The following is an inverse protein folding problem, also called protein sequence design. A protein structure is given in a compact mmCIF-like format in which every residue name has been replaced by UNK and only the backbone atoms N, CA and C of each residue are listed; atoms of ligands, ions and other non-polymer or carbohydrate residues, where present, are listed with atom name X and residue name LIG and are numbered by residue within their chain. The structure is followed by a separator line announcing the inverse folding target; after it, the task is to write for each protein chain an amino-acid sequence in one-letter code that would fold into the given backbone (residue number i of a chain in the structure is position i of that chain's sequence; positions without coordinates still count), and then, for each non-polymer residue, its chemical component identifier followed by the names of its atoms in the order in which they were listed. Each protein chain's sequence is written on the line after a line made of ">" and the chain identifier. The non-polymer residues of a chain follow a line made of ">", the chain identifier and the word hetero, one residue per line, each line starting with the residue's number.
data_IF_677812366907
#
_entry.id   IF_677812366907
#
_cell.length_a   1.000
_cell.length_b   1.000
_cell.length_c   1.000
_cell.angle_alpha   90.00
_cell.angle_beta   90.00
_cell.angle_gamma   90.00
#
_symmetry.space_group_name_H-M   'P 1'
#
loop_
_entity.id
_entity.type
_entity.pdbx_description
1 polymer ?
#
# COMPACT_ATOMS: atom_id res chain seq x y z
N UNK A 1 -61.70 -25.45 -14.92
CA UNK A 1 -60.69 -24.48 -15.37
C UNK A 1 -59.53 -24.13 -14.68
N UNK A 2 -58.84 -24.57 -13.94
CA UNK A 2 -57.73 -24.15 -12.92
C UNK A 2 -56.42 -23.60 -13.80
N UNK A 3 -56.13 -22.42 -13.10
CA UNK A 3 -55.59 -21.28 -13.66
C UNK A 3 -54.03 -21.24 -13.00
N UNK A 4 -53.14 -21.95 -13.63
CA UNK A 4 -51.93 -21.99 -12.77
C UNK A 4 -50.98 -20.71 -13.02
N UNK A 5 -51.09 -19.84 -11.69
CA UNK A 5 -49.62 -18.63 -11.54
C UNK A 5 -48.57 -19.34 -11.73
N UNK A 6 -47.94 -18.64 -12.48
CA UNK A 6 -46.77 -18.92 -13.09
C UNK A 6 -45.54 -18.07 -11.73
N UNK A 7 -45.11 -18.13 -10.47
CA UNK A 7 -44.23 -17.38 -10.14
C UNK A 7 -43.14 -17.08 -10.67
N UNK A 8 -42.58 -16.11 -11.22
CA UNK A 8 -41.39 -15.59 -11.48
C UNK A 8 -40.20 -15.54 -10.48
N UNK A 9 -39.61 -16.44 -9.97
CA UNK A 9 -38.35 -15.99 -9.01
C UNK A 9 -37.07 -14.88 -9.91
N UNK A 10 -36.97 -13.76 -8.70
CA UNK A 10 -35.61 -12.98 -9.89
C UNK A 10 -34.66 -13.44 -9.26
N UNK A 11 -33.67 -14.23 -9.41
CA UNK A 11 -32.71 -14.76 -8.97
C UNK A 11 -31.88 -13.00 -9.26
N UNK A 12 -31.58 -12.47 -7.97
CA UNK A 12 -30.84 -11.16 -7.80
C UNK A 12 -29.11 -11.98 -7.50
N UNK A 13 -28.57 -12.06 -8.89
CA UNK A 13 -26.98 -12.06 -8.59
C UNK A 13 -26.73 -10.86 -7.90
N UNK A 14 -26.07 -11.39 -6.85
CA UNK A 14 -24.99 -10.57 -6.25
C UNK A 14 -23.88 -10.39 -6.93
N UNK A 15 -23.28 -9.61 -7.66
CA UNK A 15 -21.95 -9.13 -8.10
C UNK A 15 -20.95 -9.22 -6.83
N UNK A 16 -20.52 -10.26 -6.81
CA UNK A 16 -19.17 -10.12 -5.18
C UNK A 16 -18.12 -9.09 -6.27
N UNK A 17 -18.09 -7.89 -5.81
CA UNK A 17 -16.75 -6.99 -6.43
C UNK A 17 -15.84 -7.51 -5.99
N UNK A 18 -14.41 -8.30 -6.42
CA UNK A 18 -13.46 -8.67 -6.17
C UNK A 18 -12.65 -7.33 -5.71
N UNK A 19 -12.47 -7.36 -4.60
CA UNK A 19 -11.90 -6.02 -3.77
C UNK A 19 -10.06 -6.30 -3.37
N UNK A 20 -9.03 -5.30 -4.21
CA UNK A 20 -8.26 -5.34 -3.71
C UNK A 20 -7.48 -5.22 -2.51
N UNK A 21 -6.28 -5.43 -1.30
CA UNK A 21 -6.07 -5.37 -0.19
C UNK A 21 -7.60 -6.49 -0.03
N UNK A 22 -7.50 -7.63 0.63
CA UNK A 22 -8.10 -8.61 0.86
C UNK A 22 -9.40 -8.60 1.71
N UNK A 23 -10.51 -8.95 2.41
CA UNK A 23 -11.21 -8.80 2.83
C UNK A 23 -12.44 -7.65 2.57
N UNK A 24 -12.34 -7.35 1.27
CA UNK A 24 -13.60 -6.77 0.90
C UNK A 24 -13.36 -5.15 0.56
N UNK A 25 -12.13 -4.81 0.88
CA UNK A 25 -11.67 -3.62 0.72
C UNK A 25 -12.34 -2.47 -0.37
N UNK A 26 -12.15 -1.31 -0.28
CA UNK A 26 -13.46 -0.91 -1.43
C UNK A 26 -12.30 -0.13 -2.23
N UNK A 27 -12.93 0.22 -3.57
CA UNK A 27 -11.88 0.81 -4.87
C UNK A 27 -11.90 2.40 -3.76
N UNK A 28 -11.28 3.20 -3.87
CA UNK A 28 -10.44 4.21 -3.39
C UNK A 28 -9.65 5.07 -4.35
N UNK A 29 -10.06 5.70 -5.55
CA UNK A 29 -9.59 6.32 -6.43
C UNK A 29 -9.38 7.59 -6.33
N UNK A 30 -10.19 8.44 -5.34
CA UNK A 30 -10.21 9.37 -4.75
C UNK A 30 -9.93 8.62 -3.08
N UNK A 31 -9.35 10.20 -2.27
CA UNK A 31 -8.96 10.22 -0.75
C UNK A 31 -7.88 10.02 -0.62
N UNK A 32 -7.78 8.48 -0.21
CA UNK A 32 -6.36 7.86 0.14
C UNK A 32 -6.07 7.39 -0.89
N UNK A 33 -6.37 6.92 -1.93
CA UNK A 33 -5.86 6.21 -3.19
C UNK A 33 -5.46 7.30 -4.30
N UNK A 34 -5.92 8.30 -4.04
CA UNK A 34 -5.19 9.49 -5.00
C UNK A 34 -3.91 9.82 -5.29
N UNK A 35 -3.17 9.19 -4.13
CA UNK A 35 -1.68 9.62 -3.83
C UNK A 35 -1.43 8.39 -3.86
N UNK A 36 -1.71 7.16 -3.70
CA UNK A 36 -1.19 5.80 -4.29
C UNK A 36 -0.74 5.81 -5.18
N UNK A 37 0.16 5.13 -5.86
CA UNK A 37 1.26 4.32 -7.40
C UNK A 37 1.66 3.15 -7.24
N UNK A 38 1.31 2.30 -8.60
CA UNK A 38 1.65 1.55 -9.04
C UNK A 38 3.20 1.06 -9.79
N UNK A 39 3.50 0.01 -9.06
CA UNK A 39 4.78 -0.36 -9.58
C UNK A 39 4.99 -1.12 -9.88
N UNK A 40 5.77 -1.71 -11.46
CA UNK A 40 6.27 -3.11 -11.71
C UNK A 40 7.98 -2.99 -11.83
N UNK A 41 8.22 -4.30 -12.27
CA UNK A 41 9.55 -4.74 -11.98
C UNK A 41 9.53 -5.59 -13.26
N UNK A 42 10.73 -5.58 -13.96
CA UNK A 42 11.07 -6.71 -15.36
C UNK A 42 10.93 -8.21 -14.67
N UNK A 43 11.16 -8.59 -13.34
CA UNK A 43 11.58 -9.42 -13.00
C UNK A 43 9.76 -9.97 -11.73
N UNK A 44 9.20 -9.76 -12.41
CA UNK A 44 7.48 -9.65 -12.11
C UNK A 44 7.37 -9.31 -10.83
N UNK A 45 8.14 -8.24 -10.12
CA UNK A 45 8.21 -7.61 -9.05
C UNK A 45 6.57 -6.53 -9.71
N UNK A 46 5.29 -6.77 -8.45
CA UNK A 46 4.69 -5.73 -8.13
C UNK A 46 4.10 -5.34 -7.02
N UNK A 47 4.13 -4.05 -6.54
CA UNK A 47 4.29 -3.30 -5.28
C UNK A 47 3.53 -1.75 -5.72
N UNK A 48 3.35 -1.33 -4.56
CA UNK A 48 2.49 -0.28 -4.54
C UNK A 48 4.11 0.90 -3.73
N UNK A 49 3.27 2.22 -3.95
CA UNK A 49 4.09 3.51 -3.57
C UNK A 49 3.36 4.63 -3.19
N UNK A 50 3.88 5.60 -2.95
CA UNK A 50 2.85 6.87 -2.11
C UNK A 50 3.71 7.76 -3.12
N UNK A 51 3.49 8.87 -4.44
CA UNK A 51 4.00 10.38 -4.26
C UNK A 51 4.01 11.46 -3.67
N UNK A 52 5.13 11.60 -3.39
CA UNK A 52 5.35 12.66 -2.27
C UNK A 52 5.87 14.24 -3.37
N UNK A 53 6.00 13.95 -4.13
CA UNK A 53 5.93 14.67 -4.81
C UNK A 53 5.55 14.29 -6.42
N UNK A 54 5.35 15.32 -7.49
CA UNK A 54 4.98 15.20 -8.76
C UNK A 54 5.91 14.46 -9.70
N UNK A 55 7.07 14.35 -9.61
CA UNK A 55 8.44 13.75 -9.77
C UNK A 55 8.96 12.53 -8.72
N UNK A 56 8.70 12.27 -7.88
CA UNK A 56 9.09 11.44 -6.47
C UNK A 56 8.05 10.61 -5.68
N UNK A 57 8.81 9.24 -5.68
CA UNK A 57 7.32 8.73 -4.94
C UNK A 57 8.62 7.88 -3.76
N UNK A 58 7.98 7.40 -3.19
CA UNK A 58 8.54 6.41 -2.18
C UNK A 58 7.53 5.45 -2.30
N UNK A 59 8.20 4.04 -1.87
CA UNK A 59 8.13 2.70 -1.86
C UNK A 59 8.80 1.96 -0.62
N UNK A 60 8.61 0.72 -0.73
CA UNK A 60 9.80 -0.45 0.06
C UNK A 60 10.54 -0.32 -0.83
N UNK A 61 12.09 -0.53 0.07
CA UNK A 61 13.43 -0.90 -0.85
C UNK A 61 13.28 -2.42 -1.41
N UNK A 62 12.67 -3.22 -1.01
CA UNK A 62 12.34 -4.64 -1.25
C UNK A 62 12.02 -4.43 -2.44
N UNK A 63 11.03 -3.75 -3.05
CA UNK A 63 10.37 -3.40 -4.18
C UNK A 63 11.28 -2.99 -5.33
N UNK A 64 12.70 -2.55 -5.13
CA UNK A 64 13.92 -2.65 -5.99
C UNK A 64 14.26 -2.75 -5.92
N UNK A 65 14.95 -4.12 -5.80
CA UNK A 65 16.27 -4.36 -5.81
C UNK A 65 16.98 -4.68 -6.89
N UNK A 66 18.30 -4.52 -6.84
CA UNK A 66 18.76 -4.28 -8.01
C UNK A 66 19.31 -5.07 -9.22
N UNK A 67 19.50 -5.68 -10.23
CA UNK A 67 19.33 -6.34 -11.52
C UNK A 67 18.00 -6.78 -11.90
N UNK A 68 16.82 -5.46 -11.86
CA UNK A 68 15.57 -5.79 -12.67
C UNK A 68 15.25 -3.87 -13.06
N UNK A 69 14.72 -4.10 -14.17
CA UNK A 69 13.87 -2.45 -14.49
C UNK A 69 12.77 -2.51 -13.87
N UNK A 70 12.31 -1.20 -13.67
CA UNK A 70 11.16 -0.86 -12.77
C UNK A 70 10.71 0.49 -13.36
N UNK A 71 9.37 0.25 -13.08
CA UNK A 71 8.38 1.16 -13.89
C UNK A 71 7.53 1.58 -13.07
N UNK A 72 6.79 2.78 -12.92
CA UNK A 72 5.46 3.28 -12.57
C UNK A 72 4.45 2.73 -13.74
N UNK A 73 3.13 2.43 -13.05
CA UNK A 73 2.17 1.85 -14.33
C UNK A 73 1.24 3.24 -13.93
N UNK A 74 0.73 4.10 -14.77
CA UNK A 74 -0.84 5.15 -14.79
C UNK A 74 -1.63 4.20 -15.53
N UNK A 75 -2.92 4.06 -15.45
CA UNK A 75 -3.93 3.98 -15.90
C UNK A 75 -4.46 5.32 -16.72
N UNK A 76 -4.71 4.70 -18.03
CA UNK A 76 -5.17 6.41 -19.05
C UNK A 76 -6.53 6.25 -19.07
N UNK A 77 -6.99 7.22 -19.23
CA UNK A 77 -8.78 7.10 -19.18
C UNK A 77 -9.77 6.25 -19.63
N UNK A 78 -9.11 5.03 -20.30
CA UNK A 78 -9.68 3.93 -21.01
C UNK A 78 -9.47 2.65 -19.97
N UNK A 79 -8.41 2.96 -18.65
CA UNK A 79 -7.92 1.62 -18.10
C UNK A 79 -6.36 0.51 -18.35
N UNK A 80 -6.43 1.83 -20.24
CA UNK A 80 -5.06 1.15 -20.27
C UNK A 80 -3.71 1.20 -19.71
N UNK A 81 -2.29 0.68 -19.72
CA UNK A 81 -1.48 1.08 -18.69
C UNK A 81 -0.40 1.77 -19.79
N UNK A 82 0.15 2.55 -18.77
CA UNK A 82 1.29 3.45 -19.18
C UNK A 82 1.90 3.45 -18.32
N UNK A 83 3.22 3.65 -19.22
CA UNK A 83 4.72 2.75 -18.01
C UNK A 83 4.96 4.17 -18.47
N UNK A 84 5.81 4.44 -16.98
CA UNK A 84 6.94 5.53 -16.43
C UNK A 84 7.83 5.29 -16.03
N UNK A 85 8.85 5.63 -16.62
CA UNK A 85 10.50 5.51 -16.36
C UNK A 85 10.94 6.33 -15.58
N UNK A 86 11.73 5.28 -14.80
CA UNK A 86 12.35 5.96 -13.50
C UNK A 86 13.72 6.69 -14.02
N UNK A 87 14.15 7.68 -13.74
CA UNK A 87 15.39 8.30 -13.69
C UNK A 87 16.10 8.20 -12.50
N UNK A 88 16.08 7.75 -11.45
CA UNK A 88 17.19 7.40 -10.54
C UNK A 88 16.19 6.38 -9.55
N UNK A 89 17.00 5.64 -8.82
CA UNK A 89 16.18 4.96 -7.38
C UNK A 89 17.44 4.90 -6.39
N UNK A 90 16.76 5.81 -5.25
CA UNK A 90 17.67 5.55 -3.99
C UNK A 90 17.09 4.83 -2.89
N UNK A 91 17.25 2.99 -2.73
CA UNK A 91 17.41 2.62 -1.43
C UNK A 91 18.29 3.53 0.26
N UNK A 92 17.69 3.28 0.88
CA UNK A 92 17.86 3.55 2.40
C UNK A 92 19.39 2.57 2.64
N UNK A 93 20.56 2.85 3.08
CA UNK A 93 21.61 2.54 2.69
C UNK A 93 21.79 1.39 4.07
N UNK A 94 20.93 1.42 5.04
CA UNK A 94 20.69 0.51 6.31
C UNK A 94 19.83 -0.70 6.09
N UNK A 95 19.44 -0.62 4.47
CA UNK A 95 18.27 -1.86 4.16
C UNK A 95 18.72 -3.21 3.75
N UNK A 96 18.15 -4.46 4.62
CA UNK A 96 18.75 -5.36 4.85
C UNK A 96 17.23 -6.21 4.57
N UNK A 97 17.56 -7.20 3.03
CA UNK A 97 16.69 -7.88 2.76
C UNK A 97 16.27 -9.01 3.35
N UNK A 98 17.60 -9.65 3.86
CA UNK A 98 16.82 -10.99 4.98
C UNK A 98 16.32 -10.18 6.35
N UNK A 99 15.90 -9.80 6.49
CA UNK A 99 15.36 -8.70 7.32
C UNK A 99 14.01 -8.64 7.09
N UNK A 100 13.43 -8.37 6.30
CA UNK A 100 11.97 -8.26 5.57
C UNK A 100 11.79 -9.88 5.75
N UNK A 101 12.52 -10.60 4.60
CA UNK A 101 11.93 -12.01 4.91
C UNK A 101 11.91 -12.73 5.83
N UNK A 102 12.31 -12.37 6.98
CA UNK A 102 12.24 -12.85 8.55
C UNK A 102 11.13 -12.14 9.19
N UNK A 103 10.21 -11.07 8.31
CA UNK A 103 9.71 -10.16 8.80
C UNK A 103 10.29 -9.28 10.45
N UNK A 104 11.68 -9.19 10.28
CA UNK A 104 12.08 -8.44 11.21
C UNK A 104 12.46 -6.95 10.69
N UNK A 105 12.38 -5.99 11.19
CA UNK A 105 12.92 -4.34 11.60
C UNK A 105 14.11 -4.03 10.51
N UNK A 106 13.83 -3.56 9.39
CA UNK A 106 15.33 -3.12 8.76
C UNK A 106 14.76 -1.78 8.34
N UNK A 107 15.34 -0.78 7.24
CA UNK A 107 15.17 0.59 7.27
C UNK A 107 14.80 0.40 5.46
N UNK A 108 13.46 -0.63 5.59
CA UNK A 108 12.62 -1.08 4.17
C UNK A 108 11.96 0.72 3.74
N UNK A 109 12.50 1.15 2.75
CA UNK A 109 12.56 2.52 2.35
C UNK A 109 13.41 3.22 1.09
N UNK A 110 12.80 3.39 0.07
CA UNK A 110 12.92 3.57 -1.38
C UNK A 110 12.54 4.87 -1.95
N UNK A 111 13.60 5.63 -2.17
CA UNK A 111 13.03 7.01 -3.02
C UNK A 111 13.37 6.84 -4.69
N UNK A 112 12.11 7.07 -5.43
CA UNK A 112 11.80 6.31 -6.56
C UNK A 112 11.62 8.49 -7.74
N UNK A 113 12.83 8.63 -8.24
CA UNK A 113 12.62 9.85 -9.21
C UNK A 113 12.21 9.55 -10.44
N UNK A 114 11.37 10.28 -10.76
CA UNK A 114 10.91 10.10 -12.33
C UNK A 114 11.48 10.63 -13.45
N UNK A 115 11.51 9.81 -14.07
CA UNK A 115 11.82 11.13 -16.12
C UNK A 115 10.71 11.95 -16.35
N UNK A 116 9.36 11.68 -15.66
CA UNK A 116 8.16 12.28 -16.13
C UNK A 116 7.49 12.40 -14.93
N UNK A 117 6.41 13.81 -14.60
CA UNK A 117 5.70 13.76 -13.53
C UNK A 117 4.22 12.84 -13.67
N UNK A 118 4.02 12.26 -12.68
CA UNK A 118 2.84 11.70 -12.47
C UNK A 118 1.50 12.28 -12.09
N UNK A 119 0.19 12.04 -12.49
CA UNK A 119 -1.13 12.64 -12.24
C UNK A 119 -1.30 12.76 -10.82
N UNK A 120 -0.73 11.75 -10.07
CA UNK A 120 -1.12 11.71 -8.42
C UNK A 120 -1.16 12.84 -7.93
N UNK A 121 -1.89 12.45 -6.57
CA UNK A 121 -1.46 13.88 -5.80
C UNK A 121 -0.29 13.89 -4.97
N UNK A 122 0.36 14.73 -4.78
CA UNK A 122 1.36 14.17 -3.59
C UNK A 122 0.20 14.03 -2.01
N UNK A 123 1.07 13.31 -1.63
CA UNK A 123 0.59 13.38 -0.03
C UNK A 123 1.80 14.04 0.64
N UNK A 124 1.17 14.93 1.96
CA UNK A 124 2.53 15.40 2.78
C UNK A 124 2.74 14.26 3.66
N UNK A 125 3.79 14.35 4.14
CA UNK A 125 4.94 13.24 5.57
C UNK A 125 3.99 13.40 7.05
N UNK A 126 4.01 13.08 7.26
CA UNK A 126 3.37 13.34 8.69
C UNK A 126 4.41 14.05 9.37
N UNK A 127 4.55 15.36 10.83
CA UNK A 127 5.91 15.51 11.05
C UNK A 127 6.29 14.74 12.10
N UNK A 128 7.55 14.66 12.42
CA UNK A 128 8.08 14.04 13.15
C UNK A 128 7.25 13.50 14.82
N UNK A 129 6.73 12.99 15.24
CA UNK A 129 5.89 12.92 16.87
C UNK A 129 4.85 12.48 16.85
N UNK A 130 3.97 11.96 17.77
CA UNK A 130 2.90 11.49 18.15
C UNK A 130 3.31 9.88 18.25
N UNK A 131 3.29 9.10 19.41
CA UNK A 131 3.07 8.09 19.53
C UNK A 131 1.92 7.01 19.24
N UNK A 132 2.63 6.38 18.38
CA UNK A 132 0.94 5.12 18.20
C UNK A 132 0.20 3.94 19.43
N UNK A 133 -0.46 4.50 19.49
CA UNK A 133 -0.90 3.33 20.55
C UNK A 133 -1.74 2.24 20.20
N UNK A 134 -1.58 1.08 20.85
CA UNK A 134 -2.63 0.44 20.11
C UNK A 134 -4.20 0.71 20.09
N UNK A 135 -5.10 0.20 18.99
CA UNK A 135 -6.08 0.69 18.66
C UNK A 135 -6.09 2.12 17.54
N UNK A 136 -5.18 2.98 17.66
CA UNK A 136 -4.92 3.67 17.19
C UNK A 136 -5.30 3.43 15.43
N UNK A 137 -6.07 4.38 14.77
CA UNK A 137 -6.69 3.53 13.08
C UNK A 137 -5.39 4.61 12.31
N UNK A 138 -5.87 3.89 10.82
CA UNK A 138 -4.93 4.01 10.37
C UNK A 138 -5.61 3.61 8.59
N UNK A 139 -5.08 4.80 7.60
CA UNK A 139 -6.11 4.36 6.49
C UNK A 139 -4.66 4.15 5.53
N UNK A 140 -4.81 2.34 5.01
CA UNK A 140 -3.41 2.08 3.65
C UNK A 140 -4.41 1.97 2.53
N UNK A 141 -3.82 2.18 1.84
CA UNK A 141 -4.21 2.53 0.25
C UNK A 141 -3.25 1.78 -0.82
N UNK A 142 -3.27 0.64 -1.41
CA UNK A 142 -2.76 0.03 -2.25
C UNK A 142 -3.37 -0.56 -3.62
N UNK A 143 -2.48 -1.22 -4.45
CA UNK A 143 -2.63 -2.14 -5.49
C UNK A 143 -2.61 -3.44 -5.34
N UNK A 144 -2.31 -3.93 -4.32
CA UNK A 144 -2.00 -5.43 -4.62
C UNK A 144 -3.78 -6.08 -4.72
N UNK A 145 -3.16 -7.53 -4.16
CA UNK A 145 -4.14 -9.13 -4.62
C UNK A 145 -5.55 -8.55 -3.90
N UNK A 146 -6.67 -8.50 -4.14
CA UNK A 146 -7.64 -8.65 -3.70
C UNK A 146 -8.35 -9.84 -3.41
N UNK A 147 -7.35 -10.94 -4.11
CA UNK A 147 -7.98 -12.52 -3.20
C UNK A 147 -6.73 -13.14 -4.00
N UNK A 148 -6.11 -14.04 -2.45
CA UNK A 148 -4.30 -14.38 -2.70
C UNK A 148 -4.57 -15.38 -3.39
N UNK A 149 -3.31 -15.05 -4.27
CA UNK A 149 -3.11 -16.24 -5.87
C UNK A 149 -3.60 -15.60 -6.78
N UNK A 150 -4.68 -14.55 -6.45
CA UNK A 150 -5.18 -14.43 -8.06
C UNK A 150 -4.74 -13.01 -8.90
N UNK A 151 -3.84 -13.14 -9.69
CA UNK A 151 -3.28 -12.12 -10.27
C UNK A 151 -4.56 -10.93 -10.57
N UNK A 152 -5.07 -11.59 -11.09
CA UNK A 152 -6.19 -10.87 -12.27
C UNK A 152 -7.24 -9.73 -11.02
N UNK A 153 -7.64 -10.16 -9.79
CA UNK A 153 -7.92 -8.87 -9.05
C UNK A 153 -6.52 -8.12 -8.01
N UNK A 154 -5.69 -7.72 -8.94
CA UNK A 154 -4.68 -6.54 -8.50
C UNK A 154 -4.61 -5.71 -9.38
N UNK A 155 -3.74 -4.52 -9.15
CA UNK A 155 -4.32 -3.62 -10.35
C UNK A 155 -5.24 -2.45 -10.22
N UNK A 156 -5.97 -2.63 -8.80
CA UNK A 156 -7.30 -1.43 -8.58
C UNK A 156 -6.93 -0.77 -7.38
N UNK A 157 -6.50 0.57 -7.18
CA UNK A 157 -5.97 0.99 -6.08
C UNK A 157 -7.53 0.88 -5.06
N UNK A 158 -7.24 0.38 -3.90
CA UNK A 158 -8.23 0.54 -2.71
C UNK A 158 -7.45 0.42 -1.17
N UNK A 159 -8.62 1.13 -0.58
CA UNK A 159 -8.40 1.88 1.05
C UNK A 159 -9.17 0.70 1.88
N UNK A 160 -8.02 0.25 3.14
CA UNK A 160 -8.97 -0.64 4.24
C UNK A 160 -8.81 0.87 5.45
N UNK A 161 -9.30 1.17 6.02
CA UNK A 161 -8.94 1.45 7.82
C UNK A 161 -8.31 -0.38 8.59
N UNK A 162 -7.27 0.52 9.13
CA UNK A 162 -6.69 -1.32 10.41
C UNK A 162 -6.36 -0.05 11.48
N UNK A 163 -6.42 -0.94 12.40
CA UNK A 163 -5.97 -0.50 13.30
C UNK A 163 -4.30 -1.09 13.94
N UNK A 164 -3.72 -0.28 15.14
CA UNK A 164 -2.74 -0.58 15.75
C UNK A 164 -3.01 -1.96 16.69
N UNK A 165 -2.10 -2.63 16.38
CA UNK A 165 -2.04 -3.90 17.29
C UNK A 165 -0.42 -4.41 18.28
N UNK A 166 -0.36 -4.98 18.95
CA UNK A 166 0.46 -5.67 19.82
C UNK A 166 1.72 -4.20 20.81
N UNK A 167 2.59 -4.30 20.05
CA UNK A 167 3.38 -3.36 20.60
C UNK A 167 3.96 -2.44 19.80
N UNK A 168 3.11 -1.09 19.26
CA UNK A 168 3.46 -0.26 18.33
C UNK A 168 4.92 0.76 18.61
N UNK A 169 6.09 0.62 17.63
CA UNK A 169 6.76 1.54 17.82
C UNK A 169 7.63 2.37 16.98
N UNK A 170 8.49 2.74 16.94
CA UNK A 170 9.21 3.57 16.01
C UNK A 170 9.99 3.03 15.38
N UNK A 171 10.16 1.72 15.23
CA UNK A 171 10.69 0.80 14.44
C UNK A 171 9.88 -0.49 13.63
N UNK A 172 8.65 -0.82 13.65
CA UNK A 172 7.77 -1.32 13.16
C UNK A 172 6.37 -1.10 14.21
N UNK A 173 5.34 -1.04 13.27
CA UNK A 173 3.76 -1.13 13.49
C UNK A 173 3.57 -2.20 12.96
N UNK A 174 2.37 -2.59 13.92
CA UNK A 174 1.99 -3.74 13.64
C UNK A 174 0.16 -3.35 13.26
N UNK A 175 -0.23 -3.71 12.06
CA UNK A 175 -1.90 -3.04 11.94
C UNK A 175 -2.52 -4.54 11.44
N UNK A 176 -3.97 -5.00 12.18
CA UNK A 176 -5.06 -5.67 11.40
C UNK A 176 -6.37 -5.17 11.83
N UNK A 177 -7.51 -5.86 10.76
CA UNK A 177 -8.52 -5.59 10.66
C UNK A 177 -9.42 -5.74 12.19
N UNK A 178 -10.07 -4.48 12.73
CA UNK A 178 -11.04 -3.64 14.02
C UNK A 178 -11.24 -4.96 13.96
N UNK A 179 -12.35 -6.14 13.19
CA UNK A 179 -13.33 -6.67 13.00
C UNK A 179 -12.66 -8.09 13.76
N UNK A 180 -11.99 -8.49 12.98
CA UNK A 180 -11.06 -10.41 13.09
C UNK A 180 -10.10 -9.82 13.86
N UNK A 181 -9.12 -9.27 14.14
CA UNK A 181 -8.23 -8.86 15.05
C UNK A 181 -6.85 -10.09 14.41
N UNK A 182 -6.95 -10.22 13.33
CA UNK A 182 -5.66 -11.38 12.62
C UNK A 182 -5.93 -12.87 13.21
N UNK A 183 -6.90 -12.81 13.73
CA UNK A 183 -8.41 -14.36 14.18
C UNK A 183 -8.15 -15.04 13.31
N UNK A 184 -9.14 -14.48 12.01
CA UNK A 184 -9.27 -14.96 10.64
C UNK A 184 -8.84 -13.93 9.75
N UNK A 185 -9.57 -14.23 8.99
CA UNK A 185 -8.99 -13.40 7.18
C UNK A 185 -9.75 -12.20 6.96
N UNK A 186 -9.41 -11.20 7.18
CA UNK A 186 -10.26 -9.65 7.44
C UNK A 186 -9.62 -8.97 6.42
N UNK A 187 -10.19 -7.69 6.02
CA UNK A 187 -9.08 -6.45 5.88
C UNK A 187 -7.27 -6.58 6.19
N UNK A 188 -6.90 -6.38 5.19
CA UNK A 188 -5.43 -5.98 5.02
C UNK A 188 -4.22 -5.79 4.09
N UNK A 189 -3.05 -6.25 4.21
CA UNK A 189 -2.22 -6.33 2.70
C UNK A 189 -2.09 -7.48 2.20
N UNK A 190 -1.81 -7.73 0.86
CA UNK A 190 -1.73 -8.63 0.26
C UNK A 190 -0.46 -8.28 -0.62
N UNK A 191 0.10 -9.62 -1.17
CA UNK A 191 1.01 -9.27 -2.44
C UNK A 191 0.61 -7.73 -3.44
N UNK A 192 1.37 -6.78 -3.64
CA UNK A 192 1.32 -5.83 -4.42
C UNK A 192 1.16 -4.85 -3.39
N UNK A 193 0.84 -5.25 -1.86
CA UNK A 193 0.67 -3.77 -1.05
C UNK A 193 2.11 -3.25 -0.56
N UNK A 194 2.85 -4.06 -0.90
CA UNK A 194 4.39 -3.94 -0.55
C UNK A 194 4.52 -2.28 -1.04
N UNK A 195 5.05 -1.47 0.15
CA UNK A 195 5.19 0.01 -0.26
C UNK A 195 4.11 0.95 0.35
N UNK A 196 2.50 0.68 -0.05
CA UNK A 196 1.94 0.77 -0.23
C UNK A 196 1.85 1.73 1.24
N UNK A 197 1.21 3.15 0.83
CA UNK A 197 0.75 4.36 1.63
C UNK A 197 0.03 3.90 3.37
N UNK A 198 0.84 4.21 3.81
CA UNK A 198 0.01 4.02 6.10
C UNK A 198 -0.17 5.65 5.94
N UNK A 199 -1.34 5.88 6.16
CA UNK A 199 -2.23 7.09 6.99
C UNK A 199 -2.20 7.44 7.88
N UNK A 200 -2.38 8.64 8.43
CA UNK A 200 -2.80 9.24 10.20
C UNK A 200 -3.68 10.22 9.32
N UNK A 201 -4.96 10.84 9.70
CA UNK A 201 -5.74 11.52 10.12
C UNK A 201 -5.17 12.46 10.83
N UNK A 202 -4.67 13.75 10.56
CA UNK A 202 -4.16 14.86 11.21
C UNK A 202 -5.28 16.24 10.70
N UNK A 203 -5.94 16.33 11.97
CA UNK A 203 -7.21 17.42 11.53
C UNK A 203 -7.78 17.62 10.29
N UNK A 204 -8.26 16.64 9.93
CA UNK A 204 -8.96 16.26 8.49
C UNK A 204 -8.49 16.03 7.50
N UNK A 205 -6.95 15.87 7.72
CA UNK A 205 -5.97 15.72 6.60
C UNK A 205 -5.75 14.28 6.65
N UNK A 206 -5.11 13.79 5.47
CA UNK A 206 -4.23 12.52 5.40
C UNK A 206 -2.81 12.78 5.34
N UNK A 207 -1.77 12.13 6.32
CA UNK A 207 -0.36 12.11 6.40
C UNK A 207 0.14 11.04 6.38
N UNK A 208 0.71 10.81 5.28
CA UNK A 208 2.00 9.53 5.67
C UNK A 208 2.82 9.31 6.78
N UNK A 209 2.83 8.03 7.41
CA UNK A 209 2.86 8.27 8.59
C UNK A 209 4.07 6.77 8.33
N UNK A 210 3.68 5.79 7.14
CA UNK A 210 4.41 4.65 7.08
C UNK A 210 4.21 4.45 6.05
N UNK A 211 4.86 2.74 4.93
CA UNK A 211 5.20 2.32 4.43
C UNK A 211 4.57 0.52 4.59
N UNK A 212 3.65 0.04 3.35
CA UNK A 212 3.90 -1.42 3.85
C UNK A 212 5.14 -2.24 3.55
N UNK A 213 5.58 -3.31 4.72
CA UNK A 213 6.56 -4.00 4.46
C UNK A 213 6.21 -5.46 4.37
N UNK A 214 5.40 -6.36 4.55
CA UNK A 214 4.81 -7.01 4.33
C UNK A 214 3.35 -7.52 5.03
N UNK A 215 2.91 -8.41 4.81
CA UNK A 215 1.74 -9.20 5.39
C UNK A 215 2.07 -10.67 5.87
N UNK A 216 0.73 -11.03 6.89
CA UNK A 216 0.22 -12.26 6.82
C UNK A 216 -0.93 -12.85 6.86
N UNK A 217 -1.25 -14.15 6.93
CA UNK A 217 -2.87 -14.83 6.54
C UNK A 217 -2.54 -14.64 8.37
N UNK A 218 -4.16 -15.18 8.79
CA UNK A 218 -4.52 -15.47 9.81
C UNK A 218 -3.70 -16.23 10.95
N UNK A 219 -3.80 -15.85 12.24
CA UNK A 219 -2.81 -16.45 13.24
C UNK A 219 -1.47 -16.77 12.97
N UNK A 220 -0.81 -15.42 12.50
CA UNK A 220 0.48 -15.36 11.69
C UNK A 220 1.15 -16.69 10.25
N UNK A 221 0.05 -16.92 10.05
CA UNK A 221 0.30 -17.49 8.71
C UNK A 221 0.56 -17.38 7.74
N UNK A 222 1.42 -17.97 6.70
CA UNK A 222 1.52 -17.04 5.85
C UNK A 222 0.48 -16.87 4.66
N UNK A 223 0.27 -15.46 4.34
CA UNK A 223 -0.47 -15.19 3.33
C UNK A 223 -0.79 -13.53 3.47
N UNK A 224 -1.99 -13.50 3.50
CA UNK A 224 -2.96 -12.14 3.54
C UNK A 224 -4.18 -11.95 4.54
N UNK A 225 -4.08 -10.90 4.61
CA UNK A 225 -5.84 -10.80 6.05
C UNK A 225 -5.40 -10.68 6.92
N UNK A 226 -4.47 -11.26 7.94
CA UNK A 226 -3.83 -11.25 9.13
C UNK A 226 -3.10 -9.73 9.64
N UNK A 227 -1.70 -9.95 9.54
CA UNK A 227 -1.05 -8.82 10.07
C UNK A 227 -0.76 -8.11 9.03
N UNK A 228 -0.77 -6.39 8.85
CA UNK A 228 -0.26 -5.67 7.70
C UNK A 228 0.79 -4.92 8.73
N UNK A 229 2.26 -5.57 8.53
CA UNK A 229 3.61 -4.65 8.92
C UNK A 229 3.96 -3.42 8.18
N UNK A 230 4.36 -2.39 8.91
CA UNK A 230 4.82 -1.23 8.42
C UNK A 230 5.80 -0.56 8.97
N UNK A 231 6.75 -0.21 8.30
CA UNK A 231 7.72 0.26 8.29
C UNK A 231 7.55 1.93 8.59
N UNK A 232 7.61 2.41 9.78
CA UNK A 232 7.40 4.38 10.22
C UNK A 232 8.05 4.70 9.86
N UNK A 233 7.93 6.17 9.04
CA UNK A 233 8.64 6.57 8.14
C UNK A 233 9.86 7.75 9.63
N UNK A 234 9.14 8.05 10.67
CA UNK A 234 9.45 9.01 12.02
C UNK A 234 11.13 8.72 11.67
N UNK A 235 11.83 7.61 11.45
CA UNK A 235 12.84 6.99 11.93
C UNK A 235 14.04 8.02 10.52
N UNK A 236 13.02 7.57 9.33
CA UNK A 236 13.93 7.90 7.82
C UNK A 236 13.88 9.55 7.39
N UNK A 237 12.70 10.05 8.67
CA UNK A 237 12.15 11.48 7.70
C UNK A 237 13.06 12.50 7.16
N UNK A 238 14.21 12.41 8.23
CA UNK A 238 15.41 13.57 7.94
C UNK A 238 16.32 13.00 6.25
N UNK A 239 16.44 11.46 6.67
CA UNK A 239 17.10 10.98 5.15
C UNK A 239 16.07 10.99 3.70
N UNK A 240 14.52 10.94 3.95
CA UNK A 240 13.91 10.94 3.08
C UNK A 240 14.19 12.67 2.63
N UNK A 241 14.02 13.81 3.16
CA UNK A 241 14.24 15.35 2.92
C UNK A 241 15.29 15.56 2.44
N UNK A 242 16.35 14.93 3.01
CA UNK A 242 17.43 15.15 1.81
C UNK A 242 17.94 14.46 0.92
N UNK A 243 16.98 13.43 0.44
CA UNK A 243 17.36 12.33 -0.43
C UNK A 243 16.59 13.31 -1.45
N UNK A 244 15.21 13.78 -1.25
CA UNK A 244 14.42 14.49 -2.15
C UNK A 244 14.96 15.31 -2.52
N UNK A 245 15.90 16.59 -1.50
CA UNK A 245 16.45 17.76 -1.81
C UNK A 245 17.89 17.47 -3.12
N UNK A 246 18.23 16.48 -2.76
CA UNK A 246 19.25 16.11 -3.96
C UNK A 246 18.88 15.51 -5.42
N UNK A 247 17.50 15.26 -5.06
CA UNK A 247 17.09 14.61 -6.50
C UNK A 247 16.44 15.79 -7.21
N UNK A 248 16.30 16.90 -6.41
CA UNK A 248 15.64 18.26 -7.17
C UNK A 248 13.86 18.16 -7.06
N UNK A 249 13.82 17.40 -5.55
CA UNK A 249 12.06 17.00 -6.12
C UNK A 249 11.75 18.13 -4.70
N UNK A 250 10.48 18.62 -4.78
CA UNK A 250 9.92 19.48 -3.40
C UNK A 250 8.95 18.46 -3.33
N UNK A 251 9.09 18.71 -1.36
CA UNK A 251 7.74 18.15 -0.96
C UNK A 251 7.18 19.18 -0.31
N UNK A 252 5.73 18.71 -0.07
CA UNK A 252 4.43 19.08 -0.17
C UNK A 252 4.83 19.70 1.57
#
# INVERSE_FOLDING_TARGET
>A
MIRGAATLACALAWSLSAAAMVGGAQPADDGAGRSAVMLTGSRGTFCSGVALARDLVLTAAHCVLPGADYKLVELDAARQPALKDLATIVRHPEFDVTAVLRHRVTADVALLKLAAPVKNVPAPLAPPGGAVAVGDSFMVAGYGLAVRGDGKTGGTVRAAALVATGQPGSLQIRLTDPASKGERAGLGACTGDSGAPVFRDINGALAVIGIVSWSTGPGNSEGCGGLTGVTPLARYLGWIIEQAGKLGSRLP
#
